data_IF_894102985893
#
_entry.id   IF_894102985893
#
_cell.length_a   1.000
_cell.length_b   1.000
_cell.length_c   1.000
_cell.angle_alpha   90.00
_cell.angle_beta   90.00
_cell.angle_gamma   90.00
#
_symmetry.space_group_name_H-M   'P 1'
#
loop_
_entity.id
_entity.type
_entity.pdbx_description
1 polymer ?
#
# COMPACT_ATOMS: atom_id res chain seq x y z
N UNK A 1 -14.79 -11.87 11.19
CA UNK A 1 -15.67 -10.50 11.85
C UNK A 1 -15.26 -9.62 11.98
N UNK A 2 -15.74 -8.34 12.21
CA UNK A 2 -15.11 -7.02 12.11
C UNK A 2 -14.49 -6.92 13.61
N UNK A 3 -13.11 -5.95 13.58
CA UNK A 3 -11.97 -5.88 14.54
C UNK A 3 -12.83 -5.92 16.01
N UNK A 4 -14.09 -5.91 16.23
CA UNK A 4 -14.50 -5.56 17.20
C UNK A 4 -15.46 -6.76 17.55
N UNK A 5 -15.47 -7.67 17.43
CA UNK A 5 -16.40 -8.90 17.99
C UNK A 5 -17.98 -9.10 17.15
N UNK A 6 -17.98 -7.65 16.10
CA UNK A 6 -19.47 -7.38 15.60
C UNK A 6 -19.32 -8.41 14.07
N UNK A 7 -20.62 -8.65 13.82
CA UNK A 7 -20.54 -9.24 12.03
C UNK A 7 -20.74 -7.86 10.94
N UNK A 8 -20.42 -8.29 9.90
CA UNK A 8 -20.70 -6.98 9.11
C UNK A 8 -22.29 -6.42 9.05
N UNK A 9 -23.02 -7.59 9.28
CA UNK A 9 -24.12 -7.21 9.04
C UNK A 9 -25.23 -7.04 9.63
N UNK A 10 -24.41 -6.75 11.08
CA UNK A 10 -25.24 -6.08 12.34
C UNK A 10 -24.62 -4.52 11.95
N UNK A 11 -23.58 -4.54 11.86
CA UNK A 11 -22.56 -2.95 11.37
C UNK A 11 -23.60 -2.42 10.25
N UNK A 12 -23.98 -3.14 8.95
CA UNK A 12 -24.74 -2.71 7.98
C UNK A 12 -26.00 -2.14 8.42
N UNK A 13 -26.83 -2.93 8.72
CA UNK A 13 -28.34 -2.32 9.72
C UNK A 13 -28.22 -1.18 10.73
N UNK A 14 -27.19 -1.43 11.30
CA UNK A 14 -26.86 0.16 12.48
C UNK A 14 -26.74 1.63 11.58
N UNK A 15 -25.72 1.59 11.06
CA UNK A 15 -25.17 2.64 10.33
C UNK A 15 -25.02 2.80 8.64
N UNK A 16 -26.24 1.57 8.00
CA UNK A 16 -26.02 2.07 6.63
C UNK A 16 -25.26 1.78 5.62
N UNK A 17 -23.46 1.89 5.46
CA UNK A 17 -22.96 0.82 4.53
C UNK A 17 -23.25 -0.41 4.49
N UNK A 18 -23.11 -1.10 3.26
CA UNK A 18 -23.58 -1.98 2.93
C UNK A 18 -22.63 -2.91 3.99
N UNK A 19 -23.16 -4.67 3.91
CA UNK A 19 -21.84 -5.43 4.64
C UNK A 19 -20.41 -5.59 3.98
N UNK A 20 -20.64 -5.32 2.30
CA UNK A 20 -19.83 -5.64 1.49
C UNK A 20 -18.92 -4.30 1.70
N UNK A 21 -19.01 -2.85 1.47
CA UNK A 21 -18.09 -1.94 2.00
C UNK A 21 -17.50 -1.98 3.27
N UNK A 22 -18.38 -2.02 4.23
CA UNK A 22 -17.37 -3.03 5.29
C UNK A 22 -16.48 -3.91 5.28
N UNK A 23 -16.89 -4.92 5.01
CA UNK A 23 -15.78 -6.14 4.65
C UNK A 23 -14.54 -5.52 3.78
N UNK A 24 -14.52 -4.55 2.64
CA UNK A 24 -13.99 -4.20 1.39
C UNK A 24 -12.83 -3.23 2.66
N UNK A 25 -13.62 -2.62 3.82
CA UNK A 25 -12.50 -1.57 4.56
C UNK A 25 -11.81 -2.44 5.24
N UNK A 26 -12.24 -3.41 6.35
CA UNK A 26 -11.07 -3.94 6.96
C UNK A 26 -10.35 -4.66 5.97
N UNK A 27 -10.31 -5.32 4.98
CA UNK A 27 -9.57 -5.89 3.76
C UNK A 27 -8.53 -5.28 3.57
N UNK A 28 -9.20 -3.89 3.11
CA UNK A 28 -8.02 -2.38 2.74
C UNK A 28 -6.87 -1.72 4.09
N UNK A 29 -7.51 -1.92 5.68
CA UNK A 29 -7.14 -1.83 6.60
C UNK A 29 -5.71 -3.01 7.17
N UNK A 30 -6.05 -4.16 6.36
CA UNK A 30 -4.76 -4.94 6.95
C UNK A 30 -3.50 -4.36 6.52
N UNK A 31 -3.02 -3.99 7.72
CA UNK A 31 -1.22 -3.80 7.94
C UNK A 31 -0.51 -4.98 8.26
N UNK A 32 0.85 -4.82 7.75
CA UNK A 32 1.74 -5.29 8.38
C UNK A 32 2.50 -4.69 9.00
N UNK A 33 3.24 -5.30 10.05
CA UNK A 33 4.35 -4.63 11.16
C UNK A 33 5.42 -5.15 10.35
N UNK A 34 6.57 -4.18 10.05
CA UNK A 34 7.23 -4.51 9.59
C UNK A 34 8.62 -4.68 10.74
N UNK A 35 9.84 -4.99 10.96
CA UNK A 35 10.90 -5.14 11.58
C UNK A 35 11.05 -3.73 12.33
N UNK A 36 11.14 -2.44 11.87
CA UNK A 36 11.80 -1.01 12.52
C UNK A 36 9.88 -0.89 13.06
N UNK A 37 9.14 -2.05 13.32
CA UNK A 37 7.75 -1.04 13.80
C UNK A 37 7.04 -0.44 13.00
N UNK A 38 7.10 -0.14 11.82
CA UNK A 38 6.39 0.60 10.88
C UNK A 38 5.35 -0.47 10.49
N UNK A 39 3.85 -0.01 10.36
CA UNK A 39 2.90 -0.56 9.60
C UNK A 39 2.38 -0.28 8.11
N UNK A 40 2.56 -1.38 7.36
CA UNK A 40 2.45 -1.41 5.81
C UNK A 40 1.37 -1.34 5.40
N UNK A 41 0.11 -1.02 5.22
CA UNK A 41 -1.14 -1.78 4.10
C UNK A 41 -0.49 -2.45 2.94
N UNK A 42 -1.20 -3.34 1.97
CA UNK A 42 -0.85 -4.15 1.25
C UNK A 42 -1.17 -2.66 -0.07
N UNK A 43 -1.90 -1.71 -0.19
CA UNK A 43 -2.34 -0.42 -0.70
C UNK A 43 -0.49 0.35 -0.60
N UNK A 44 -0.10 1.16 -0.09
CA UNK A 44 1.31 1.64 0.66
C UNK A 44 2.15 0.10 0.19
N UNK A 45 2.38 -0.53 0.24
CA UNK A 45 3.74 -1.87 -0.54
C UNK A 45 3.38 -1.22 -1.53
N UNK A 46 1.90 -1.81 -2.54
CA UNK A 46 2.24 -1.23 -4.04
C UNK A 46 2.38 -0.25 -4.88
N UNK A 47 2.49 1.37 -3.83
CA UNK A 47 2.39 2.20 -4.36
C UNK A 47 3.86 2.32 -4.38
N UNK A 48 4.86 2.18 -3.02
CA UNK A 48 6.22 1.71 -3.10
C UNK A 48 6.99 1.35 -4.02
N UNK A 49 6.32 0.25 -4.53
CA UNK A 49 6.65 -1.01 -5.45
C UNK A 49 6.59 0.11 -6.35
N UNK A 50 5.81 0.72 -7.20
CA UNK A 50 5.40 1.51 -8.26
C UNK A 50 6.73 2.36 -8.48
N UNK A 51 7.23 3.27 -7.25
CA UNK A 51 8.50 4.46 -7.54
C UNK A 51 9.45 3.56 -6.62
N UNK A 52 9.50 2.53 -6.37
CA UNK A 52 10.71 1.89 -6.31
C UNK A 52 11.61 1.33 -7.66
N UNK A 53 10.63 0.72 -8.82
CA UNK A 53 10.59 0.51 -9.99
C UNK A 53 11.04 1.92 -11.27
N UNK A 54 10.17 3.17 -10.60
CA UNK A 54 10.24 4.66 -11.43
C UNK A 54 11.66 5.23 -10.67
N UNK A 55 11.83 4.66 -9.31
CA UNK A 55 13.26 5.65 -9.37
C UNK A 55 14.18 4.94 -9.98
N UNK A 56 14.32 3.21 -9.80
CA UNK A 56 15.84 2.42 -10.53
C UNK A 56 15.54 2.91 -11.92
N UNK A 57 14.39 3.49 -12.99
CA UNK A 57 14.12 3.49 -14.17
C UNK A 57 15.48 5.02 -14.20
N UNK A 58 15.02 5.95 -13.44
CA UNK A 58 15.95 6.81 -13.42
C UNK A 58 17.10 7.20 -13.19
N UNK A 59 17.59 6.15 -12.11
CA UNK A 59 18.58 6.18 -11.52
C UNK A 59 19.92 5.19 -13.17
N UNK A 60 19.06 4.65 -13.88
CA UNK A 60 19.96 3.91 -14.90
C UNK A 60 19.73 5.33 -16.02
N UNK A 61 19.11 5.83 -16.36
CA UNK A 61 18.88 7.01 -17.49
C UNK A 61 19.90 8.17 -16.75
N UNK A 62 20.37 8.25 -15.13
CA UNK A 62 21.57 9.13 -14.50
C UNK A 62 22.50 8.61 -14.60
N UNK A 63 22.60 7.04 -14.51
CA UNK A 63 24.58 6.48 -14.70
C UNK A 63 24.66 6.54 -16.46
N UNK A 64 23.58 6.35 -17.09
CA UNK A 64 23.90 6.43 -18.57
C UNK A 64 24.81 7.64 -19.16
N UNK A 65 23.60 8.91 -18.35
CA UNK A 65 24.17 10.05 -19.00
C UNK A 65 25.65 10.73 -17.80
N UNK A 66 26.19 9.75 -16.87
CA UNK A 66 27.55 10.74 -16.27
C UNK A 66 28.42 9.68 -17.25
N UNK A 67 28.32 8.72 -17.61
CA UNK A 67 28.96 7.66 -18.13
C UNK A 67 29.75 8.54 -19.88
N UNK A 68 28.20 9.08 -20.66
CA UNK A 68 28.54 9.93 -21.83
C UNK A 68 29.13 11.28 -21.42
N UNK A 69 28.61 11.93 -20.02
CA UNK A 69 29.65 13.18 -19.83
C UNK A 69 30.62 12.92 -19.57
N UNK A 70 31.06 11.86 -18.90
CA UNK A 70 32.37 12.21 -17.72
C UNK A 70 33.68 11.17 -18.69
N UNK A 71 33.27 10.92 -20.12
CA UNK A 71 34.31 10.15 -21.35
C UNK A 71 34.20 11.62 -22.43
N UNK A 72 34.66 12.63 -21.72
CA UNK A 72 35.22 14.06 -22.61
C UNK A 72 36.49 14.52 -21.35
#
# INVERSE_FOLDING_TARGET
>A
MVKAGRRSDELSKEYGPSADSIRNWVKGAKSVELEDGTEVTSKEFKQLQRENQRLKEELEILKAAAVLLGKH
#
